data_IF_546272572599
#
_entry.id   IF_546272572599
#
_cell.length_a   1.000
_cell.length_b   1.000
_cell.length_c   1.000
_cell.angle_alpha   90.00
_cell.angle_beta   90.00
_cell.angle_gamma   90.00
#
_symmetry.space_group_name_H-M   'P 1'
#
loop_
_entity.id
_entity.type
_entity.pdbx_description
1 polymer ?
#
# COMPACT_ATOMS: atom_id res chain seq x y z
N UNK A 1 28.55 17.57 1.71
CA UNK A 1 27.55 17.69 2.85
C UNK A 1 27.44 16.97 3.79
N UNK A 2 27.02 16.95 5.02
CA UNK A 2 26.88 15.79 5.71
C UNK A 2 26.05 14.96 5.42
N UNK A 3 26.40 12.94 5.64
CA UNK A 3 25.29 12.28 5.23
C UNK A 3 23.91 12.46 5.73
N UNK A 4 23.03 11.90 4.78
CA UNK A 4 21.74 11.64 5.69
C UNK A 4 21.44 10.57 6.00
N UNK A 5 20.49 11.20 7.37
CA UNK A 5 20.55 9.94 8.80
C UNK A 5 19.69 9.20 8.01
N UNK A 6 18.45 9.22 7.91
CA UNK A 6 17.17 9.20 7.53
C UNK A 6 16.42 9.10 6.00
N UNK A 7 16.00 7.59 5.85
CA UNK A 7 14.89 7.78 4.84
C UNK A 7 13.42 7.73 5.18
N UNK A 8 12.45 8.61 4.56
CA UNK A 8 11.10 8.98 4.22
C UNK A 8 10.09 8.00 3.28
N UNK A 9 9.82 7.44 3.70
CA UNK A 9 8.65 7.05 2.19
C UNK A 9 7.01 7.33 2.62
N UNK A 10 6.40 7.41 1.48
CA UNK A 10 5.24 8.00 1.44
C UNK A 10 4.51 6.76 0.37
N UNK A 11 3.66 5.97 0.76
CA UNK A 11 2.76 4.99 -0.07
C UNK A 11 2.10 3.74 0.26
N UNK A 12 1.00 3.69 -0.36
CA UNK A 12 0.15 2.84 -0.24
C UNK A 12 0.37 1.74 0.32
N UNK A 13 1.86 1.15 -0.10
CA UNK A 13 2.96 -0.03 0.18
C UNK A 13 2.87 0.02 2.04
N UNK A 14 3.05 1.23 2.85
CA UNK A 14 3.07 1.24 4.04
C UNK A 14 1.75 1.06 4.73
N UNK A 15 0.62 0.58 4.50
CA UNK A 15 -0.60 0.25 4.75
C UNK A 15 -0.54 -0.89 5.31
N UNK A 16 -0.78 -0.81 6.83
CA UNK A 16 -0.73 -1.98 7.87
C UNK A 16 -2.24 -3.05 8.06
N UNK A 17 -3.25 -2.32 6.94
CA UNK A 17 -4.41 -3.34 6.55
C UNK A 17 -4.20 -4.43 5.56
N UNK A 18 -3.08 -4.41 5.23
CA UNK A 18 -2.17 -5.33 4.14
C UNK A 18 -1.90 -6.73 4.82
N UNK A 19 -1.86 -6.66 6.41
CA UNK A 19 -1.49 -7.72 7.01
C UNK A 19 -2.47 -8.60 7.25
N UNK A 20 -4.02 -8.18 6.99
CA UNK A 20 -5.28 -8.66 7.48
C UNK A 20 -5.59 -9.56 5.80
N UNK A 21 -4.78 -9.10 4.69
CA UNK A 21 -5.16 -9.86 3.63
C UNK A 21 -4.25 -10.59 2.58
N UNK A 22 -2.74 -10.39 3.22
CA UNK A 22 -1.79 -11.08 2.45
C UNK A 22 -1.20 -11.91 3.42
N UNK A 23 -0.55 -13.13 2.65
CA UNK A 23 0.10 -14.05 3.46
C UNK A 23 1.32 -13.36 4.21
N UNK A 24 1.31 -14.11 5.72
CA UNK A 24 2.71 -13.59 6.02
C UNK A 24 3.95 -13.48 5.92
N UNK A 25 4.34 -13.97 4.86
CA UNK A 25 5.27 -14.04 4.03
C UNK A 25 6.05 -13.02 2.75
N UNK A 26 4.83 -12.49 2.54
CA UNK A 26 4.68 -11.35 1.47
C UNK A 26 5.71 -10.14 1.62
N UNK A 27 6.19 -9.99 0.69
CA UNK A 27 7.73 -9.23 0.80
C UNK A 27 7.03 -7.87 0.74
N UNK A 28 5.80 -6.98 0.67
CA UNK A 28 5.03 -6.32 0.92
C UNK A 28 5.16 -6.12 2.76
N UNK A 29 4.91 -6.88 3.41
CA UNK A 29 4.84 -7.27 4.97
C UNK A 29 6.10 -6.90 5.32
N UNK A 30 6.95 -7.68 4.52
CA UNK A 30 8.75 -7.32 4.83
C UNK A 30 9.02 -6.00 4.89
N UNK A 31 9.18 -5.06 3.52
CA UNK A 31 9.08 -3.72 3.49
C UNK A 31 8.32 -3.10 4.60
N UNK A 32 7.32 -3.17 5.28
CA UNK A 32 6.88 -2.51 5.84
C UNK A 32 7.19 -2.32 7.19
N UNK A 33 7.68 -3.66 7.89
CA UNK A 33 8.81 -3.68 9.01
C UNK A 33 10.13 -3.00 9.16
N UNK A 34 10.35 -2.83 8.30
CA UNK A 34 11.79 -1.87 7.79
C UNK A 34 11.35 -0.26 8.15
N UNK A 35 10.08 -0.10 8.38
CA UNK A 35 9.65 1.46 8.67
C UNK A 35 8.94 1.97 9.66
N UNK A 36 8.98 3.11 10.40
CA UNK A 36 8.55 3.30 11.68
C UNK A 36 7.43 4.19 11.09
N UNK A 37 6.11 4.34 11.13
CA UNK A 37 5.18 4.73 10.57
C UNK A 37 4.62 6.49 11.43
N UNK A 38 4.51 7.25 11.22
CA UNK A 38 3.98 8.53 11.49
C UNK A 38 3.23 9.31 10.73
N UNK A 39 2.54 10.47 11.09
CA UNK A 39 1.53 10.95 10.48
C UNK A 39 0.42 10.78 10.15
N UNK A 40 -0.69 11.10 9.41
CA UNK A 40 -1.55 11.09 8.91
C UNK A 40 -2.12 9.41 8.13
N UNK A 41 -2.85 9.03 7.90
CA UNK A 41 -3.15 7.86 7.10
C UNK A 41 -4.52 8.41 5.95
N UNK A 42 -4.54 9.23 5.11
CA UNK A 42 -5.97 9.38 4.39
C UNK A 42 -6.29 8.26 3.70
N UNK A 43 -7.55 7.99 3.03
CA UNK A 43 -7.80 7.22 1.92
C UNK A 43 -6.61 7.55 0.65
N UNK A 44 -6.20 6.46 -0.10
CA UNK A 44 -5.17 6.38 -0.99
C UNK A 44 -5.95 5.06 -2.01
N UNK A 45 -7.42 4.72 -1.82
CA UNK A 45 -7.49 3.90 -3.13
C UNK A 45 -7.37 3.86 -4.66
N UNK A 46 -7.24 5.02 -5.04
CA UNK A 46 -6.22 5.22 -6.21
C UNK A 46 -5.24 5.22 -6.36
N UNK A 47 -4.23 5.68 -5.53
CA UNK A 47 -2.85 4.98 -5.39
C UNK A 47 -2.73 3.90 -5.77
N UNK A 48 -2.93 3.05 -4.86
CA UNK A 48 -2.72 1.67 -4.82
C UNK A 48 -3.28 0.68 -6.26
N UNK A 49 -4.73 1.31 -6.73
CA UNK A 49 -5.23 0.91 -7.84
C UNK A 49 -4.69 1.38 -9.34
N UNK A 50 -3.91 2.85 -9.19
CA UNK A 50 -3.11 2.84 -10.48
C UNK A 50 -1.52 1.76 -10.10
N UNK A 51 -1.05 1.61 -9.20
CA UNK A 51 0.32 1.35 -9.27
C UNK A 51 -0.01 -0.71 -9.22
N UNK A 52 -0.97 -0.86 -8.95
CA UNK A 52 -1.31 -2.44 -9.13
C UNK A 52 -2.00 -2.79 -10.36
N UNK A 53 -3.11 -1.97 -10.53
CA UNK A 53 -3.82 -2.43 -11.46
C UNK A 53 -3.67 -1.79 -12.96
N UNK A 54 -2.62 -0.50 -12.83
CA UNK A 54 -2.04 0.52 -14.06
C UNK A 54 -3.60 1.36 -14.67
N UNK A 55 -4.54 1.32 -13.67
CA UNK A 55 -5.47 2.86 -13.78
C UNK A 55 -5.12 4.00 -13.71
N UNK A 56 -5.82 5.02 -14.43
CA UNK A 56 -5.89 6.18 -14.05
C UNK A 56 -6.64 6.62 -12.32
N UNK A 57 -6.11 6.97 -11.97
CA UNK A 57 -6.93 7.55 -10.88
C UNK A 57 -8.18 7.96 -10.77
N UNK A 58 -9.34 7.43 -10.09
CA UNK A 58 -10.75 7.76 -9.97
C UNK A 58 -11.58 6.63 -11.66
N UNK A 59 -10.62 6.18 -12.63
CA UNK A 59 -11.20 5.50 -13.46
C UNK A 59 -11.57 4.13 -13.67
N UNK A 60 -10.58 3.21 -12.11
CA UNK A 60 -10.83 1.88 -12.14
C UNK A 60 -11.97 1.73 -12.08
N UNK A 61 -12.52 0.34 -12.46
CA UNK A 61 -13.77 -0.79 -12.51
C UNK A 61 -13.26 -1.78 -12.02
N UNK A 62 -13.62 -1.77 -10.65
CA UNK A 62 -13.28 -2.82 -9.96
C UNK A 62 -14.09 -4.43 -10.52
N UNK A 63 -14.65 -4.51 -11.25
CA UNK A 63 -15.47 -5.60 -11.79
C UNK A 63 -14.98 -6.19 -13.18
N UNK A 64 -13.87 -5.19 -13.74
CA UNK A 64 -12.59 -5.61 -14.84
C UNK A 64 -11.39 -5.63 -14.17
N UNK A 65 -10.74 -5.37 -13.20
CA UNK A 65 -9.65 -5.48 -12.42
C UNK A 65 -9.41 -6.98 -12.82
N UNK A 66 -8.30 -7.60 -12.85
CA UNK A 66 -7.33 -8.80 -13.11
C UNK A 66 -8.12 -9.64 -11.50
N UNK A 67 -8.00 -11.01 -11.15
CA UNK A 67 -7.84 -11.43 -9.75
C UNK A 67 -6.89 -12.39 -10.27
N UNK A 68 -5.59 -12.39 -10.58
CA UNK A 68 -4.98 -13.25 -11.18
C UNK A 68 -4.05 -13.58 -9.55
N UNK A 69 -4.03 -12.56 -9.13
CA UNK A 69 -2.86 -12.94 -7.42
C UNK A 69 -3.66 -12.36 -6.68
N UNK A 70 -2.83 -12.69 -5.14
CA UNK A 70 -3.46 -12.32 -4.04
C UNK A 70 -3.39 -11.14 -3.56
N UNK A 71 -2.91 -10.47 -4.09
CA UNK A 71 -2.87 -8.54 -3.86
C UNK A 71 -3.93 -8.45 -4.71
N UNK A 72 -4.07 -8.92 -6.13
CA UNK A 72 -5.68 -8.39 -6.83
C UNK A 72 -6.89 -8.66 -6.29
N UNK A 73 -6.62 -9.81 -5.28
CA UNK A 73 -7.97 -10.39 -4.99
C UNK A 73 -8.10 -9.78 -3.22
N UNK A 74 -7.32 -9.33 -2.90
CA UNK A 74 -7.22 -8.57 -1.67
C UNK A 74 -7.79 -7.39 -2.10
N UNK A 75 -7.26 -6.65 -2.85
CA UNK A 75 -7.60 -4.98 -3.05
C UNK A 75 -8.65 -4.91 -3.56
N UNK A 76 -9.45 -5.80 -4.23
CA UNK A 76 -10.71 -5.90 -5.11
C UNK A 76 -11.82 -6.05 -3.88
N UNK A 77 -11.60 -7.40 -2.99
CA UNK A 77 -12.79 -7.82 -2.05
C UNK A 77 -12.80 -6.44 -1.30
N UNK A 78 -12.04 -6.10 -0.48
CA UNK A 78 -11.63 -5.52 0.53
C UNK A 78 -12.71 -3.55 -0.09
N UNK A 79 -12.38 -3.61 -0.98
CA UNK A 79 -13.25 -1.92 -1.59
C UNK A 79 -14.68 -2.43 -1.78
N UNK A 80 -14.89 -3.66 -2.46
CA UNK A 80 -15.95 -4.25 -2.51
C UNK A 80 -16.82 -4.37 -1.29
N UNK A 81 -15.98 -4.45 0.02
CA UNK A 81 -17.28 -4.44 1.22
C UNK A 81 -16.91 -3.46 1.96
N UNK A 82 -16.60 -1.87 1.24
CA UNK A 82 -16.65 -0.70 1.75
C UNK A 82 -15.55 0.01 2.35
N UNK A 83 -14.78 -1.15 2.67
CA UNK A 83 -13.34 -0.76 2.78
C UNK A 83 -12.51 0.34 2.15
N UNK A 84 -11.71 1.19 2.39
CA UNK A 84 -10.87 1.90 2.06
C UNK A 84 -9.51 1.49 2.29
N UNK A 85 -8.38 1.87 1.11
CA UNK A 85 -7.12 1.56 1.41
C UNK A 85 -6.45 2.93 1.93
N UNK A 86 -5.28 2.97 2.55
CA UNK A 86 -4.76 3.87 3.16
C UNK A 86 -3.12 3.97 2.33
N UNK A 87 -2.61 5.12 2.14
CA UNK A 87 -1.16 6.08 2.31
C UNK A 87 -1.09 6.15 3.66
N UNK A 88 0.19 6.02 3.82
CA UNK A 88 1.00 6.14 4.97
C UNK A 88 2.67 6.71 4.65
N UNK A 89 2.67 7.40 5.75
CA UNK A 89 4.37 7.83 5.67
C UNK A 89 5.19 6.97 6.93
N UNK A 90 6.34 6.67 6.92
CA UNK A 90 7.26 5.85 7.41
C UNK A 90 8.84 6.42 6.80
N UNK A 91 9.36 6.41 8.55
CA UNK A 91 10.91 6.90 8.33
C UNK A 91 11.74 5.78 8.56
N UNK A 92 13.17 5.14 8.44
CA UNK A 92 13.64 4.41 8.79
C UNK A 92 15.43 4.89 8.65
N UNK A 93 16.03 4.54 9.63
CA UNK A 93 17.62 5.02 9.32
C UNK A 93 18.29 4.39 8.23
N UNK A 94 19.47 5.21 7.98
CA UNK A 94 20.48 5.04 6.81
C UNK A 94 21.50 4.16 7.17
N UNK A 95 22.01 2.90 6.67
CA UNK A 95 23.48 2.56 6.82
C UNK A 95 24.63 3.48 6.96
#
# INVERSE_FOLDING_TARGET
GAPHRHATCHSWLLDRQLADHLPAGSNILAFQRRFTAFGARPVGDDDVLEFVFHTPPGTADLDRLPQTTTLHRALVRHLRTGGHWRTAHGWTELP
#
